data_IF_167699494091
#
_entry.id   IF_167699494091
#
_cell.length_a   1.000
_cell.length_b   1.000
_cell.length_c   1.000
_cell.angle_alpha   90.00
_cell.angle_beta   90.00
_cell.angle_gamma   90.00
#
_symmetry.space_group_name_H-M   'P 1'
#
loop_
_entity.id
_entity.type
_entity.pdbx_description
1 polymer ?
#
# COMPACT_ATOMS: atom_id res chain seq x y z
N UNK A 1 0.84 -11.30 29.10
CA UNK A 1 -0.46 -11.62 28.97
C UNK A 1 -0.84 -12.14 27.70
N UNK A 2 -1.78 -13.22 28.55
CA UNK A 2 -2.64 -13.98 27.19
C UNK A 2 -3.68 -13.15 26.63
N UNK A 3 -3.86 -13.39 25.61
CA UNK A 3 -4.89 -12.87 24.93
C UNK A 3 -6.09 -13.56 24.84
N UNK A 4 -6.94 -13.09 25.44
CA UNK A 4 -8.58 -13.82 25.68
C UNK A 4 -9.09 -14.29 24.34
N UNK A 5 -9.37 -15.47 24.41
CA UNK A 5 -9.79 -15.89 22.83
C UNK A 5 -11.21 -15.35 22.37
N UNK A 6 -11.35 -14.50 22.62
CA UNK A 6 -11.98 -13.54 21.94
C UNK A 6 -11.15 -12.51 20.72
N UNK A 7 -9.91 -12.27 21.35
CA UNK A 7 -9.15 -11.14 20.65
C UNK A 7 -8.80 -11.72 19.33
N UNK A 8 -8.39 -13.46 19.81
CA UNK A 8 -7.66 -14.17 18.54
C UNK A 8 -9.14 -14.69 17.40
N UNK A 9 -10.08 -14.79 17.91
CA UNK A 9 -11.21 -15.05 17.23
C UNK A 9 -11.81 -13.72 16.43
N UNK A 10 -11.56 -12.52 16.91
CA UNK A 10 -11.90 -11.28 16.06
C UNK A 10 -10.86 -11.09 15.06
N UNK A 11 -9.68 -11.32 15.45
CA UNK A 11 -8.43 -11.15 14.60
C UNK A 11 -8.28 -11.94 13.12
N UNK A 12 -8.92 -13.44 13.45
CA UNK A 12 -9.19 -14.01 12.79
C UNK A 12 -10.11 -14.03 11.94
N UNK A 13 -11.02 -13.41 12.57
CA UNK A 13 -12.57 -13.21 11.45
C UNK A 13 -12.17 -12.04 10.44
N UNK A 14 -11.61 -10.91 11.04
CA UNK A 14 -11.12 -9.82 9.81
C UNK A 14 -10.05 -10.25 9.24
N UNK A 15 -8.71 -11.31 9.15
CA UNK A 15 -8.03 -11.57 7.99
C UNK A 15 -8.82 -12.47 7.01
N UNK A 16 -9.78 -13.00 7.24
CA UNK A 16 -11.10 -13.49 6.92
C UNK A 16 -11.73 -12.68 5.65
N UNK A 17 -11.85 -12.03 6.42
CA UNK A 17 -12.89 -10.61 5.53
C UNK A 17 -11.90 -10.12 4.67
N UNK A 18 -11.07 -9.32 5.31
CA UNK A 18 -9.69 -8.71 4.47
C UNK A 18 -9.56 -10.34 3.17
N UNK A 19 -8.99 -11.30 3.35
CA UNK A 19 -8.65 -11.95 2.37
C UNK A 19 -10.19 -12.62 1.62
N UNK A 20 -11.68 -12.29 1.43
CA UNK A 20 -13.04 -12.64 1.03
C UNK A 20 -12.52 -10.99 0.22
N UNK A 21 -12.69 -10.08 0.87
CA UNK A 21 -12.53 -8.79 -0.03
C UNK A 21 -11.56 -9.07 -0.72
N UNK A 22 -10.12 -9.37 -1.14
CA UNK A 22 -9.79 -9.70 -2.06
C UNK A 22 -9.82 -10.47 -3.18
N UNK A 23 -10.90 -11.74 -2.75
CA UNK A 23 -10.84 -12.18 -3.80
C UNK A 23 -11.95 -11.56 -4.14
N UNK A 24 -12.97 -11.18 -4.16
CA UNK A 24 -14.25 -10.59 -4.76
C UNK A 24 -13.45 -9.54 -5.56
N UNK A 25 -12.39 -8.75 -5.25
CA UNK A 25 -11.59 -7.53 -6.11
C UNK A 25 -10.95 -8.17 -7.05
N UNK A 26 -10.03 -9.13 -7.05
CA UNK A 26 -9.70 -10.31 -8.05
C UNK A 26 -11.08 -10.44 -9.17
N UNK A 27 -12.28 -11.66 -8.07
CA UNK A 27 -12.92 -11.72 -9.39
C UNK A 27 -13.96 -11.00 -10.20
N UNK A 28 -13.75 -9.79 -10.05
CA UNK A 28 -14.82 -8.54 -10.21
C UNK A 28 -13.46 -8.19 -11.88
N UNK A 29 -11.94 -8.31 -11.40
CA UNK A 29 -11.21 -8.04 -12.68
C UNK A 29 -11.53 -9.40 -13.70
N UNK A 30 -11.19 -10.53 -13.05
CA UNK A 30 -10.83 -11.56 -14.30
C UNK A 30 -12.52 -11.86 -15.03
N UNK A 31 -13.41 -11.26 -14.42
CA UNK A 31 -15.05 -11.27 -15.29
C UNK A 31 -14.94 -10.39 -16.65
N UNK A 32 -14.48 -11.83 -17.62
CA UNK A 32 -14.82 -11.22 -19.12
C UNK A 32 -16.05 -10.50 -20.17
N UNK A 33 -17.27 -9.87 -18.61
CA UNK A 33 -18.27 -9.06 -18.53
C UNK A 33 -18.35 -7.59 -18.39
N UNK A 34 -16.94 -7.63 -17.27
CA UNK A 34 -16.24 -6.44 -16.75
C UNK A 34 -15.44 -5.78 -17.59
N UNK A 35 -14.46 -6.76 -17.84
CA UNK A 35 -13.29 -6.30 -18.90
C UNK A 35 -13.56 -5.39 -19.76
N UNK A 36 -14.49 -5.24 -20.64
CA UNK A 36 -15.35 -3.86 -21.03
C UNK A 36 -15.10 -2.61 -20.20
N UNK A 37 -14.91 -2.57 -18.57
CA UNK A 37 -14.89 -1.52 -18.40
C UNK A 37 -13.51 -1.59 -17.74
N UNK A 38 -13.10 -2.59 -17.57
CA UNK A 38 -11.80 -2.39 -17.17
C UNK A 38 -10.40 -1.05 -18.63
N UNK A 39 -11.33 -0.33 -18.60
CA UNK A 39 -10.07 0.63 -19.34
C UNK A 39 -8.94 1.02 -18.44
N UNK A 40 -7.99 1.22 -18.77
CA UNK A 40 -6.36 1.81 -17.90
C UNK A 40 -7.21 2.62 -17.33
N UNK A 41 -7.74 3.77 -17.73
CA UNK A 41 -8.28 4.85 -16.72
C UNK A 41 -8.99 4.10 -15.15
N UNK A 42 -10.15 3.60 -15.57
CA UNK A 42 -10.31 2.69 -14.28
C UNK A 42 -9.83 1.95 -13.40
N UNK A 43 -8.73 1.19 -13.87
CA UNK A 43 -7.42 0.58 -12.84
C UNK A 43 -6.60 1.44 -12.32
N UNK A 44 -6.35 2.59 -13.41
CA UNK A 44 -5.57 3.75 -12.42
C UNK A 44 -6.26 4.11 -11.21
N UNK A 45 -7.52 4.60 -11.76
CA UNK A 45 -8.34 5.61 -9.84
C UNK A 45 -8.16 4.44 -9.46
N UNK A 46 -8.92 3.65 -9.78
CA UNK A 46 -8.61 2.27 -8.55
C UNK A 46 -7.38 2.13 -7.79
N UNK A 47 -6.58 2.15 -8.23
CA UNK A 47 -4.88 1.85 -7.70
C UNK A 47 -4.78 3.03 -7.27
N UNK A 48 -4.77 4.15 -7.83
CA UNK A 48 -4.87 5.69 -6.99
C UNK A 48 -5.54 5.49 -5.94
N UNK A 49 -6.73 5.17 -5.93
CA UNK A 49 -7.54 5.18 -4.18
C UNK A 49 -6.58 4.44 -3.57
N UNK A 50 -6.62 3.39 -3.92
CA UNK A 50 -6.18 2.17 -3.06
C UNK A 50 -4.84 2.41 -2.49
N UNK A 51 -3.69 3.12 -3.04
CA UNK A 51 -2.35 3.55 -2.82
C UNK A 51 -2.87 4.51 -1.63
N UNK A 52 -3.32 5.69 -1.79
CA UNK A 52 -3.55 7.08 -1.16
C UNK A 52 -4.54 6.13 -0.20
N UNK A 53 -5.03 5.43 0.48
CA UNK A 53 -5.83 4.64 1.71
C UNK A 53 -4.98 4.10 2.66
N UNK A 54 -3.67 3.33 1.31
CA UNK A 54 -2.61 2.67 2.42
C UNK A 54 -1.58 3.73 3.47
N UNK A 55 -1.45 4.57 2.19
CA UNK A 55 -0.50 6.08 2.47
C UNK A 55 -0.71 6.92 3.85
N UNK A 56 -2.68 7.06 3.91
CA UNK A 56 -3.23 7.70 5.10
C UNK A 56 -2.94 6.43 6.22
N UNK A 57 -3.21 5.55 6.31
CA UNK A 57 -3.21 4.31 7.54
C UNK A 57 -1.55 4.46 7.59
N UNK A 58 -0.69 4.12 6.87
CA UNK A 58 0.74 4.01 7.15
C UNK A 58 1.03 5.25 7.84
N UNK A 59 0.59 6.32 7.78
CA UNK A 59 1.44 7.45 8.20
C UNK A 59 0.67 8.15 9.08
N UNK A 60 -0.69 8.51 9.35
CA UNK A 60 -1.36 9.02 10.26
C UNK A 60 -1.59 7.91 11.25
N UNK A 61 -2.04 6.68 11.18
CA UNK A 61 -2.73 5.42 11.66
C UNK A 61 -1.33 5.24 13.02
N UNK A 62 -1.10 3.79 12.19
CA UNK A 62 0.33 3.37 11.84
C UNK A 62 1.76 4.34 12.73
N UNK A 63 2.50 5.76 12.30
CA UNK A 63 3.47 5.91 12.68
C UNK A 63 3.20 6.71 13.73
N UNK A 64 1.83 7.68 13.86
CA UNK A 64 1.30 8.00 15.61
C UNK A 64 1.66 6.97 16.50
N UNK A 65 1.22 5.75 16.48
CA UNK A 65 1.29 5.04 17.12
C UNK A 65 2.45 3.89 17.79
N UNK A 66 2.97 4.02 16.32
CA UNK A 66 4.88 3.55 16.77
C UNK A 66 5.35 4.56 17.40
N UNK A 67 5.06 5.98 17.05
CA UNK A 67 6.01 6.65 17.92
C UNK A 67 5.83 6.35 19.35
N UNK A 68 4.47 6.61 20.10
CA UNK A 68 4.30 6.68 21.42
C UNK A 68 4.36 5.23 21.86
N UNK A 69 4.35 3.86 21.47
CA UNK A 69 5.07 2.95 21.82
C UNK A 69 5.75 2.68 22.05
N UNK A 70 7.24 3.60 21.38
CA UNK A 70 8.19 3.33 21.41
C UNK A 70 8.59 4.50 22.78
N UNK A 71 8.23 5.11 22.43
CA UNK A 71 8.42 6.40 23.34
C UNK A 71 7.89 5.69 24.85
N UNK A 72 7.15 4.88 24.84
CA UNK A 72 6.50 4.48 26.79
C UNK A 72 7.53 3.27 26.53
N UNK A 73 8.33 1.82 25.64
CA UNK A 73 9.26 1.65 25.69
C UNK A 73 10.49 1.71 25.71
N UNK A 74 10.88 2.92 25.86
CA UNK A 74 12.55 3.61 25.55
C UNK A 74 12.19 4.49 27.16
N UNK A 75 11.52 4.82 27.58
CA UNK A 75 10.74 5.25 28.72
C UNK A 75 11.74 4.21 30.43
N UNK A 76 13.03 4.37 30.66
CA UNK A 76 13.81 3.77 31.64
C UNK A 76 13.70 5.04 33.25
N UNK A 77 13.20 4.48 34.16
CA UNK A 77 13.50 5.21 35.27
C UNK A 77 14.31 5.99 35.28
N UNK A 78 15.54 6.25 35.09
CA UNK A 78 16.46 7.53 35.06
C UNK A 78 16.47 8.70 33.89
N UNK A 79 15.53 8.78 33.16
CA UNK A 79 15.27 9.40 32.31
C UNK A 79 14.25 10.65 32.05
N UNK A 80 14.81 12.07 31.62
CA UNK A 80 14.24 13.51 31.57
C UNK A 80 13.05 13.03 30.56
N UNK A 81 11.38 13.09 30.92
CA UNK A 81 11.02 13.57 29.85
C UNK A 81 10.73 13.72 28.24
N UNK A 82 11.67 14.92 28.36
CA UNK A 82 11.86 15.56 27.16
C UNK A 82 13.60 15.18 26.52
N UNK A 83 14.10 14.07 26.83
CA UNK A 83 14.56 13.36 26.37
C UNK A 83 14.30 12.26 25.55
N UNK A 84 12.84 11.43 26.14
CA UNK A 84 12.38 10.33 26.14
C UNK A 84 11.38 10.47 24.95
N UNK A 85 10.67 11.66 24.53
CA UNK A 85 10.53 12.08 23.03
C UNK A 85 10.76 12.04 22.04
N UNK A 86 12.34 12.85 22.04
CA UNK A 86 13.14 13.09 21.21
C UNK A 86 13.83 11.46 20.49
N UNK A 87 13.89 10.83 21.13
CA UNK A 87 14.40 9.45 21.09
C UNK A 87 13.58 8.66 20.27
N UNK A 88 12.42 8.45 20.95
CA UNK A 88 11.14 7.68 20.27
C UNK A 88 10.74 8.20 19.04
N UNK A 89 10.85 9.63 18.89
CA UNK A 89 10.83 10.00 17.13
C UNK A 89 11.87 9.22 16.18
N UNK A 90 12.89 9.59 16.48
CA UNK A 90 14.37 8.99 16.09
C UNK A 90 14.05 7.84 15.76
N UNK A 91 13.91 6.74 16.92
CA UNK A 91 13.79 5.21 16.48
C UNK A 91 12.37 5.31 15.31
N UNK A 92 11.30 5.74 16.01
CA UNK A 92 10.11 5.21 14.84
C UNK A 92 10.23 5.20 13.41
N UNK A 93 11.22 6.92 13.14
CA UNK A 93 11.53 6.87 11.89
C UNK A 93 12.71 6.31 11.23
N UNK A 94 13.70 5.82 12.25
CA UNK A 94 14.78 4.91 11.58
C UNK A 94 14.36 3.31 11.07
N UNK A 95 13.39 3.17 12.20
CA UNK A 95 12.10 2.13 11.87
C UNK A 95 11.56 1.85 10.56
N UNK A 96 11.04 3.00 9.92
CA UNK A 96 10.51 3.42 8.98
C UNK A 96 11.43 3.72 7.94
N UNK A 97 12.29 4.25 7.88
CA UNK A 97 13.56 4.23 6.91
C UNK A 97 14.05 2.63 6.30
N UNK A 98 14.25 1.91 7.46
CA UNK A 98 14.72 0.89 7.52
C UNK A 98 13.35 -0.34 6.50
N UNK A 99 12.22 -0.40 7.15
CA UNK A 99 11.29 -0.53 6.35
C UNK A 99 10.92 -0.57 4.72
N UNK A 100 11.36 0.96 4.23
CA UNK A 100 11.64 1.30 3.00
C UNK A 100 12.53 0.74 2.44
N UNK A 101 13.79 0.89 2.84
CA UNK A 101 15.18 0.14 2.30
C UNK A 101 14.64 -1.56 2.04
N UNK A 102 13.68 -1.76 3.27
CA UNK A 102 13.62 -3.34 2.90
C UNK A 102 12.89 -3.79 1.96
N UNK A 103 11.80 -3.15 1.65
CA UNK A 103 10.84 -2.86 0.99
C UNK A 103 11.52 -2.74 -0.85
N UNK A 104 12.33 -2.35 -0.87
CA UNK A 104 13.30 -1.76 -1.72
C UNK A 104 14.16 -2.86 -2.56
N UNK A 105 14.77 -3.32 -1.40
CA UNK A 105 15.81 -4.80 -1.79
C UNK A 105 14.51 -5.65 -2.19
N UNK A 106 13.68 -6.11 -1.07
CA UNK A 106 12.57 -7.19 -2.16
C UNK A 106 12.74 -6.90 -3.56
N UNK A 107 12.20 -5.56 -3.98
CA UNK A 107 12.45 -4.93 -5.31
C UNK A 107 12.60 -5.28 -6.34
N UNK A 108 14.57 -5.03 -5.73
CA UNK A 108 15.56 -5.30 -6.81
C UNK A 108 15.40 -6.97 -6.83
N UNK A 109 15.19 -7.63 -5.35
CA UNK A 109 15.17 -9.15 -5.84
C UNK A 109 14.27 -9.84 -6.61
N UNK A 110 13.06 -9.17 -6.82
CA UNK A 110 11.98 -9.80 -7.58
C UNK A 110 12.54 -9.42 -9.04
N UNK A 111 13.01 -8.32 -9.22
CA UNK A 111 13.26 -7.50 -10.36
C UNK A 111 14.09 -8.45 -11.25
N UNK A 112 15.08 -9.14 -10.43
CA UNK A 112 16.51 -10.20 -10.81
C UNK A 112 16.11 -11.41 -10.93
N UNK A 113 14.77 -12.10 -10.57
CA UNK A 113 14.21 -12.71 -10.77
C UNK A 113 13.41 -13.22 -11.48
N UNK A 114 12.99 -12.00 -12.29
CA UNK A 114 11.72 -12.04 -13.65
C UNK A 114 12.20 -11.08 -14.72
N UNK A 115 13.25 -11.46 -14.79
CA UNK A 115 14.15 -10.95 -16.62
C UNK A 115 12.66 -10.47 -17.53
N UNK A 116 12.80 -9.01 -18.04
CA UNK A 116 11.87 -8.28 -18.38
C UNK A 116 11.28 -9.08 -19.82
N UNK A 117 10.28 -9.50 -19.70
CA UNK A 117 9.80 -9.97 -21.33
C UNK A 117 9.38 -8.44 -22.11
N UNK A 118 10.81 -8.12 -22.82
CA UNK A 118 10.62 -6.77 -23.57
C UNK A 118 9.87 -6.47 -24.54
N UNK A 119 9.61 -7.58 -24.90
CA UNK A 119 8.46 -7.54 -26.13
C UNK A 119 6.55 -7.14 -26.35
N UNK A 120 6.32 -7.87 -24.74
CA UNK A 120 5.11 -7.40 -24.81
C UNK A 120 4.67 -5.79 -23.70
N UNK A 121 5.77 -5.77 -22.81
CA UNK A 121 5.21 -3.76 -22.26
C UNK A 121 5.41 -3.29 -23.20
N UNK A 122 6.23 -2.81 -24.43
CA UNK A 122 6.35 -1.82 -25.63
C UNK A 122 4.67 -1.60 -26.26
N UNK A 123 4.01 -3.11 -26.67
CA UNK A 123 3.00 -2.87 -27.33
C UNK A 123 1.83 -2.45 -26.16
N UNK A 124 2.03 -2.61 -25.11
CA UNK A 124 0.88 -1.95 -23.94
C UNK A 124 1.20 -0.93 -23.55
N UNK A 125 2.02 -0.51 -23.49
CA UNK A 125 2.47 1.02 -23.32
C UNK A 125 1.87 1.98 -24.36
N UNK A 126 2.39 1.62 -25.63
CA UNK A 126 1.52 2.20 -26.59
C UNK A 126 0.12 2.06 -26.84
N UNK A 127 -0.77 0.90 -26.51
CA UNK A 127 -2.19 1.16 -26.49
C UNK A 127 -2.68 2.24 -25.51
N UNK A 128 -2.06 1.98 -23.91
CA UNK A 128 -2.34 3.17 -23.09
C UNK A 128 -2.12 4.39 -22.99
N UNK A 129 -0.98 4.45 -23.86
CA UNK A 129 -0.55 5.93 -24.30
C UNK A 129 -1.87 6.63 -25.89
N UNK A 130 -2.01 5.44 -26.10
CA UNK A 130 -3.20 5.90 -27.55
C UNK A 130 -4.47 6.21 -26.83
N UNK A 131 -4.89 5.29 -25.99
CA UNK A 131 -5.99 5.30 -25.11
C UNK A 131 -6.14 6.45 -24.25
N UNK A 132 -5.28 6.68 -23.38
CA UNK A 132 -4.64 8.61 -22.95
C UNK A 132 -5.20 9.37 -23.96
N UNK A 133 -4.70 9.29 -25.17
CA UNK A 133 -4.09 10.63 -26.05
C UNK A 133 -5.79 10.84 -26.76
N UNK A 134 -6.66 9.65 -26.75
CA UNK A 134 -8.10 10.09 -27.50
C UNK A 134 -8.84 10.17 -26.58
N UNK A 135 -8.88 10.36 -25.27
CA UNK A 135 -9.27 11.28 -23.97
C UNK A 135 -9.45 12.20 -23.35
N UNK A 136 -7.71 12.57 -24.28
CA UNK A 136 -7.17 13.84 -23.86
C UNK A 136 -8.28 15.45 -25.16
N UNK A 137 -8.01 14.84 -26.15
CA UNK A 137 -8.88 14.74 -27.23
C UNK A 137 -10.36 14.84 -27.52
N UNK A 138 -11.39 14.14 -26.60
CA UNK A 138 -12.35 14.35 -26.52
C UNK A 138 -12.78 15.49 -25.27
N UNK A 139 -11.99 15.71 -24.17
CA UNK A 139 -12.23 16.52 -23.09
C UNK A 139 -12.07 18.45 -23.46
N UNK A 140 -10.87 18.24 -24.74
CA UNK A 140 -11.09 19.75 -25.33
C UNK A 140 -12.25 19.93 -26.50
N UNK A 141 -12.78 18.95 -27.13
CA UNK A 141 -13.82 19.27 -27.79
C UNK A 141 -15.60 19.67 -27.26
N UNK A 142 -15.62 19.02 -25.86
CA UNK A 142 -16.87 19.50 -24.85
C UNK A 142 -16.82 20.86 -24.35
N UNK A 143 -15.72 22.01 -24.46
CA UNK A 143 -15.85 23.11 -24.42
C UNK A 143 -15.86 24.31 -25.33
#
# INVERSE_FOLDING_TARGET
>A
MVQTGHDVGVAFALNIAAGAATILGGMVVFSKRLVYLANPLSLAVALSISSGVMLFISLVEIFGESVHLLTEGLKTDDMTEETATGHGWLGATACFAVGIVLIYLIDMIVHKISPEHEMTEIENLEDVRESMAHLTLFGYAGV
#
